data_IF_205911026242
#
_entry.id   IF_205911026242
#
_cell.length_a   1.000
_cell.length_b   1.000
_cell.length_c   1.000
_cell.angle_alpha   90.00
_cell.angle_beta   90.00
_cell.angle_gamma   90.00
#
_symmetry.space_group_name_H-M   'P 1'
#
loop_
_entity.id
_entity.type
_entity.pdbx_description
1 polymer ?
#
# COMPACT_ATOMS: atom_id res chain seq x y z
N UNK A 1 -11.02 19.32 47.44
CA UNK A 1 -10.78 17.80 47.47
C UNK A 1 -11.10 17.38 46.03
N UNK A 2 -12.19 17.50 45.79
CA UNK A 2 -13.15 16.69 44.80
C UNK A 2 -12.89 17.65 43.53
N UNK A 3 -12.29 18.88 43.67
CA UNK A 3 -11.98 19.83 42.57
C UNK A 3 -10.92 18.72 41.75
N UNK A 4 -9.85 18.50 42.46
CA UNK A 4 -8.94 17.16 41.28
C UNK A 4 -9.33 16.54 40.60
N UNK A 5 -10.62 15.82 40.61
CA UNK A 5 -11.13 14.44 39.53
C UNK A 5 -11.67 15.48 38.91
N UNK A 6 -12.68 16.25 38.87
CA UNK A 6 -12.63 17.05 37.82
C UNK A 6 -11.90 17.77 36.60
N UNK A 7 -10.70 17.97 37.02
CA UNK A 7 -9.50 18.22 35.89
C UNK A 7 -9.41 16.92 35.12
N UNK A 8 -9.33 15.81 35.72
CA UNK A 8 -8.45 14.72 35.32
C UNK A 8 -9.19 14.10 34.43
N UNK A 9 -10.81 14.32 34.51
CA UNK A 9 -11.45 13.70 33.54
C UNK A 9 -11.41 14.24 32.20
N UNK A 10 -11.56 16.07 32.32
CA UNK A 10 -11.53 16.53 30.73
C UNK A 10 -10.37 16.58 30.11
N UNK A 11 -9.15 15.97 30.82
CA UNK A 11 -8.03 16.20 30.02
C UNK A 11 -7.64 14.82 29.54
N UNK A 12 -8.77 13.46 29.98
CA UNK A 12 -9.37 12.38 29.19
C UNK A 12 -9.87 12.48 27.66
N UNK A 13 -10.73 13.25 28.05
CA UNK A 13 -11.80 13.29 26.68
C UNK A 13 -11.08 14.11 25.58
N UNK A 14 -10.12 15.08 25.72
CA UNK A 14 -9.51 15.81 24.42
C UNK A 14 -9.04 14.75 24.20
N UNK A 15 -7.99 13.68 24.54
CA UNK A 15 -7.35 12.73 24.14
C UNK A 15 -8.38 11.82 23.46
N UNK A 16 -9.37 11.60 23.44
CA UNK A 16 -10.19 10.76 22.72
C UNK A 16 -10.73 11.00 21.63
N UNK A 17 -10.69 12.46 21.12
CA UNK A 17 -11.41 13.45 20.12
C UNK A 17 -10.63 13.48 19.05
N UNK A 18 -9.23 12.82 19.10
CA UNK A 18 -8.21 13.07 18.52
C UNK A 18 -7.76 11.75 17.71
N UNK A 19 -8.58 10.37 18.56
CA UNK A 19 -8.14 9.41 17.94
C UNK A 19 -9.07 9.06 16.52
N UNK A 20 -10.36 9.31 16.46
CA UNK A 20 -10.99 8.94 15.17
C UNK A 20 -10.63 9.94 13.49
N UNK A 21 -9.94 11.10 13.72
CA UNK A 21 -9.58 11.83 12.84
C UNK A 21 -8.29 10.88 11.42
N UNK A 22 -7.46 10.34 12.47
CA UNK A 22 -6.45 9.61 12.05
C UNK A 22 -6.87 8.70 11.12
N UNK A 23 -7.94 7.63 12.47
CA UNK A 23 -8.20 6.78 11.14
C UNK A 23 -9.46 6.77 10.07
N UNK A 24 -9.67 7.96 10.01
CA UNK A 24 -10.61 7.85 8.79
C UNK A 24 -9.75 7.94 7.53
N UNK A 25 -8.69 8.66 7.58
CA UNK A 25 -7.35 9.22 6.67
C UNK A 25 -6.85 7.47 6.05
N UNK A 26 -6.93 6.80 6.82
CA UNK A 26 -6.55 5.39 6.20
C UNK A 26 -7.52 4.47 5.79
N UNK A 27 -8.73 4.89 5.79
CA UNK A 27 -9.36 3.68 5.48
C UNK A 27 -9.56 3.20 4.31
N UNK A 28 -9.38 4.23 3.19
CA UNK A 28 -8.72 3.25 1.56
C UNK A 28 -7.60 2.55 1.88
N UNK A 29 -6.58 3.12 1.98
CA UNK A 29 -5.19 2.47 2.39
C UNK A 29 -5.13 1.20 2.86
N UNK A 30 -6.28 0.60 3.77
CA UNK A 30 -6.61 -0.31 4.26
C UNK A 30 -7.38 -1.76 3.45
N UNK A 31 -8.43 -0.71 2.61
CA UNK A 31 -9.16 -1.67 1.12
C UNK A 31 -7.83 -1.73 0.28
N UNK A 32 -7.21 -1.15 -0.18
CA UNK A 32 -6.48 -0.88 -1.25
C UNK A 32 -5.11 -2.74 -0.66
N UNK A 33 -4.81 -2.55 0.12
CA UNK A 33 -4.10 -3.79 0.87
C UNK A 33 -5.00 -5.12 0.78
N UNK A 34 -6.15 -5.05 1.15
CA UNK A 34 -7.00 -6.10 1.20
C UNK A 34 -7.52 -6.80 -0.09
N UNK A 35 -8.09 -5.66 -0.92
CA UNK A 35 -7.85 -5.80 -2.39
C UNK A 35 -6.80 -6.65 -3.21
N UNK A 36 -5.69 -6.25 -2.91
CA UNK A 36 -3.86 -6.08 -3.36
C UNK A 36 -3.91 -8.01 -2.99
N UNK A 37 -4.36 -8.44 -1.72
CA UNK A 37 -3.81 -9.75 -0.91
C UNK A 37 -4.96 -10.52 -1.90
N UNK A 38 -5.97 -9.98 -1.96
CA UNK A 38 -6.81 -11.01 -2.97
C UNK A 38 -6.85 -11.14 -4.07
N UNK A 39 -5.98 -10.27 -4.91
CA UNK A 39 -5.71 -10.39 -6.20
C UNK A 39 -6.95 -9.66 -6.95
N UNK A 40 -7.56 -8.91 -6.75
CA UNK A 40 -8.64 -8.26 -6.87
C UNK A 40 -8.41 -6.70 -8.17
N UNK A 41 -8.06 -7.29 -9.11
CA UNK A 41 -7.41 -5.62 -9.90
C UNK A 41 -8.66 -5.00 -10.07
N UNK A 42 -10.22 -5.58 -10.18
CA UNK A 42 -11.34 -4.42 -10.46
C UNK A 42 -11.48 -3.84 -9.74
N UNK A 43 -11.41 -4.14 -8.33
CA UNK A 43 -12.01 -3.74 -6.91
C UNK A 43 -11.12 -2.85 -6.85
N UNK A 44 -9.66 -2.71 -6.75
CA UNK A 44 -8.16 -2.33 -7.06
C UNK A 44 -8.92 -0.50 -7.84
N UNK A 45 -9.03 -1.17 -9.26
CA UNK A 45 -8.85 -0.03 -9.83
C UNK A 45 -10.51 1.13 -9.61
N UNK A 46 -11.54 0.60 -9.31
CA UNK A 46 -12.62 1.30 -8.45
C UNK A 46 -12.40 2.19 -7.56
N UNK A 47 -11.34 1.54 -6.72
CA UNK A 47 -11.32 2.06 -5.35
C UNK A 47 -10.61 3.59 -5.43
N UNK A 48 -9.24 3.15 -6.37
CA UNK A 48 -8.28 4.01 -6.79
C UNK A 48 -9.53 5.24 -7.89
N UNK A 49 -10.16 5.10 -8.50
CA UNK A 49 -10.95 5.66 -9.61
C UNK A 49 -12.02 6.79 -8.51
N UNK A 50 -12.59 6.20 -7.67
CA UNK A 50 -13.43 6.83 -6.59
C UNK A 50 -12.70 7.80 -5.73
N UNK A 51 -11.32 7.70 -5.21
CA UNK A 51 -10.51 8.35 -4.52
C UNK A 51 -9.81 9.21 -5.16
N UNK A 52 -10.35 9.28 -6.52
CA UNK A 52 -9.30 10.22 -7.35
C UNK A 52 -7.71 10.16 -7.45
N UNK A 53 -7.13 9.03 -7.30
CA UNK A 53 -5.74 8.89 -6.42
C UNK A 53 -5.63 8.01 -8.10
N UNK A 54 -3.84 7.65 -8.11
CA UNK A 54 -3.33 6.87 -9.29
C UNK A 54 -2.33 5.95 -8.44
N UNK A 55 -1.51 5.34 -9.03
CA UNK A 55 -0.70 4.29 -8.42
C UNK A 55 0.54 5.18 -8.15
N UNK A 56 0.95 5.66 -9.48
CA UNK A 56 2.32 6.38 -9.40
C UNK A 56 2.58 7.83 -8.27
N UNK A 57 1.65 8.12 -7.97
CA UNK A 57 1.35 9.39 -6.48
C UNK A 57 1.58 8.64 -5.17
N UNK A 58 0.70 7.95 -5.14
CA UNK A 58 0.61 7.31 -3.93
C UNK A 58 1.79 5.81 -3.35
N UNK A 59 2.20 5.26 -4.35
CA UNK A 59 2.72 4.34 -3.86
C UNK A 59 4.02 4.29 -3.43
N UNK A 60 4.77 5.11 -2.72
CA UNK A 60 6.01 5.63 -1.86
C UNK A 60 5.20 6.15 -0.42
N UNK A 61 3.77 6.16 -0.52
CA UNK A 61 2.85 6.94 0.60
C UNK A 61 2.27 5.63 0.85
N UNK A 62 2.13 4.79 0.26
CA UNK A 62 1.14 3.24 0.59
C UNK A 62 2.46 1.98 0.92
N UNK A 63 2.20 1.67 2.08
CA UNK A 63 2.62 0.67 2.61
C UNK A 63 1.65 -0.37 2.96
N UNK A 64 1.80 -1.68 2.57
CA UNK A 64 1.36 -2.90 3.27
C UNK A 64 2.05 -3.68 4.11
N UNK A 65 1.87 -3.96 5.23
CA UNK A 65 2.73 -4.85 6.10
C UNK A 65 4.43 -4.30 5.80
N UNK A 66 4.58 -2.91 5.96
CA UNK A 66 6.08 -2.29 5.61
C UNK A 66 6.16 -2.71 4.07
N UNK A 67 5.53 -3.00 3.27
CA UNK A 67 6.04 -3.88 1.99
C UNK A 67 5.85 -2.62 0.95
N UNK A 68 6.37 -2.57 0.11
CA UNK A 68 5.57 -1.52 -1.19
C UNK A 68 4.42 -2.25 -1.96
N UNK A 69 3.33 -1.76 -2.56
CA UNK A 69 2.18 -2.65 -3.28
C UNK A 69 2.47 -3.43 -4.42
N UNK A 70 3.95 -3.48 -5.14
CA UNK A 70 4.29 -4.61 -5.76
C UNK A 70 5.15 -5.45 -4.57
N UNK A 71 5.79 -5.13 -4.00
CA UNK A 71 6.41 -5.74 -3.07
C UNK A 71 5.49 -7.10 -2.36
N UNK A 72 4.02 -6.44 -1.27
CA UNK A 72 2.93 -7.34 -0.73
C UNK A 72 2.38 -7.50 -2.27
N UNK A 73 2.07 -7.26 -3.56
CA UNK A 73 1.81 -8.26 -4.63
C UNK A 73 2.28 -9.55 -4.81
N UNK A 74 3.50 -9.46 -4.47
CA UNK A 74 4.35 -10.78 -4.75
C UNK A 74 4.26 -11.48 -3.26
N UNK A 75 4.58 -10.97 -2.37
CA UNK A 75 4.10 -11.62 -1.22
C UNK A 75 2.82 -12.58 -0.89
N UNK A 76 1.87 -12.21 -1.39
CA UNK A 76 0.44 -12.56 -2.10
C UNK A 76 0.29 -13.36 -3.01
N UNK A 77 1.55 -13.72 -3.79
CA UNK A 77 1.29 -14.19 -5.02
C UNK A 77 -0.11 -13.55 -5.80
N UNK A 78 -0.07 -12.23 -5.56
CA UNK A 78 -1.38 -11.57 -6.42
C UNK A 78 -0.71 -11.15 -8.01
N UNK A 79 -0.99 -12.12 -9.05
CA UNK A 79 -0.26 -11.66 -9.68
C UNK A 79 -0.78 -10.45 -10.63
N UNK A 80 -2.33 -10.32 -10.92
CA UNK A 80 -3.68 -9.68 -11.41
C UNK A 80 -3.22 -8.19 -10.76
N UNK A 81 -3.26 -8.23 -9.44
CA UNK A 81 -3.08 -6.79 -8.93
C UNK A 81 -1.58 -6.28 -8.85
N UNK A 82 -0.61 -6.97 -8.92
CA UNK A 82 1.05 -6.82 -9.29
C UNK A 82 1.18 -6.19 -10.34
N UNK A 83 0.74 -6.96 -11.44
CA UNK A 83 0.74 -6.29 -12.96
C UNK A 83 0.34 -5.50 -12.92
N UNK A 84 -0.55 -4.83 -12.76
CA UNK A 84 -1.29 -3.66 -12.91
C UNK A 84 -0.30 -2.75 -11.76
N UNK A 85 0.12 -3.00 -11.15
CA UNK A 85 1.19 -1.69 -9.89
C UNK A 85 2.04 -1.77 -11.20
N UNK A 86 2.81 -2.52 -11.34
CA UNK A 86 4.02 -2.71 -12.73
C UNK A 86 3.97 -1.37 -14.01
N UNK A 87 2.80 -1.77 -14.25
CA UNK A 87 2.43 -1.16 -15.62
C UNK A 87 2.15 0.54 -15.22
N UNK A 88 1.74 0.83 -13.51
CA UNK A 88 1.56 2.10 -13.73
C UNK A 88 2.68 2.57 -13.06
N UNK A 89 3.55 1.93 -13.11
CA UNK A 89 5.09 2.75 -12.34
C UNK A 89 6.18 3.07 -13.17
N UNK A 90 6.77 4.22 -13.16
CA UNK A 90 7.39 4.35 -14.37
C UNK A 90 8.79 3.44 -14.27
N UNK A 91 9.62 3.04 -15.08
CA UNK A 91 10.45 2.12 -15.10
C UNK A 91 11.80 2.70 -14.20
N UNK A 92 11.79 4.01 -13.95
CA UNK A 92 13.33 4.30 -13.43
C UNK A 92 12.52 3.98 -12.13
N UNK A 93 11.65 4.28 -11.59
CA UNK A 93 11.42 3.68 -10.26
C UNK A 93 11.50 2.43 -9.84
N UNK A 94 11.04 1.71 -10.80
CA UNK A 94 10.82 0.22 -10.43
C UNK A 94 12.66 -0.22 -10.28
N UNK A 95 13.39 0.22 -11.60
CA UNK A 95 14.92 -0.22 -10.87
C UNK A 95 15.14 0.49 -9.72
N UNK A 96 14.84 1.85 -9.46
CA UNK A 96 15.57 1.98 -7.89
C UNK A 96 15.26 1.25 -6.79
N UNK A 97 14.02 0.69 -7.08
CA UNK A 97 13.29 -0.53 -6.00
C UNK A 97 14.18 -1.63 -5.99
N UNK A 98 14.65 -2.17 -7.00
CA UNK A 98 15.62 -3.15 -6.99
C UNK A 98 15.08 -4.32 -6.83
N UNK A 99 13.90 -4.79 -6.99
CA UNK A 99 12.73 -5.61 -7.03
C UNK A 99 13.27 -6.73 -7.19
N UNK A 100 14.14 -7.91 -8.08
CA UNK A 100 14.89 -8.59 -8.57
C UNK A 100 15.10 -9.04 -7.33
N UNK A 101 16.16 -8.42 -7.04
CA UNK A 101 17.35 -8.70 -6.04
C UNK A 101 16.72 -8.91 -4.39
N UNK A 102 15.65 -7.58 -4.02
CA UNK A 102 14.52 -8.31 -2.87
C UNK A 102 14.14 -9.43 -3.16
N UNK A 103 13.31 -10.00 -3.96
CA UNK A 103 12.85 -10.90 -4.28
C UNK A 103 13.42 -12.24 -4.22
N UNK A 104 14.61 -12.52 -4.73
CA UNK A 104 15.54 -13.46 -4.70
C UNK A 104 15.86 -13.71 -3.34
N UNK A 105 16.09 -12.63 -2.80
CA UNK A 105 16.38 -12.29 -0.87
C UNK A 105 15.54 -12.55 0.07
N UNK A 106 14.46 -12.66 -0.40
CA UNK A 106 12.64 -12.96 -0.04
C UNK A 106 12.59 -14.53 -0.05
N UNK A 107 13.14 -14.85 -1.23
CA UNK A 107 12.44 -16.60 -1.62
C UNK A 107 11.39 -16.48 -2.57
N UNK A 108 11.46 -15.14 -3.04
CA UNK A 108 10.52 -15.15 -4.06
C UNK A 108 10.68 -14.57 -5.59
N UNK A 109 11.97 -15.06 -5.77
CA UNK A 109 12.77 -15.23 -7.16
C UNK A 109 11.95 -15.53 -8.12
N UNK A 110 10.96 -16.63 -7.81
CA UNK A 110 10.06 -17.33 -9.28
C UNK A 110 8.74 -16.78 -9.92
N UNK A 111 8.73 -15.34 -9.01
CA UNK A 111 7.15 -14.83 -9.21
C UNK A 111 7.42 -14.50 -10.81
N UNK A 112 5.96 -14.85 -11.06
CA UNK A 112 5.74 -14.35 -12.59
C UNK A 112 5.73 -12.65 -12.79
N UNK A 113 5.58 -11.98 -11.52
CA UNK A 113 5.95 -10.38 -11.81
C UNK A 113 7.48 -10.23 -12.01
N UNK A 114 8.17 -11.02 -11.91
CA UNK A 114 9.63 -10.67 -12.13
C UNK A 114 9.61 -10.48 -13.54
N UNK A 115 8.95 -11.07 -14.48
CA UNK A 115 8.94 -11.29 -15.70
C UNK A 115 8.54 -9.44 -16.06
N UNK A 116 6.98 -9.46 -15.79
CA UNK A 116 6.15 -7.88 -15.91
C UNK A 116 7.66 -6.99 -15.64
N UNK A 117 8.15 -7.14 -14.30
CA UNK A 117 9.14 -6.00 -14.16
C UNK A 117 10.15 -5.52 -15.05
N UNK A 118 11.06 -6.84 -15.37
CA UNK A 118 12.20 -6.76 -16.17
C UNK A 118 11.55 -5.89 -17.64
N UNK A 119 10.02 -6.53 -18.28
CA UNK A 119 9.17 -5.76 -19.71
C UNK A 119 9.34 -4.57 -19.68
N UNK A 120 8.63 -3.67 -18.05
CA UNK A 120 8.39 -2.56 -18.19
C UNK A 120 9.70 -1.80 -18.26
N UNK A 121 11.20 -2.73 -17.45
CA UNK A 121 11.86 -1.80 -17.28
C UNK A 121 12.96 -1.59 -19.10
N UNK A 122 12.34 -3.02 -19.68
CA UNK A 122 13.43 -2.84 -21.03
C UNK A 122 12.58 -1.84 -21.79
N UNK A 123 10.86 -1.51 -21.48
CA UNK A 123 10.57 -1.06 -22.74
C UNK A 123 11.01 0.34 -22.48
N UNK A 124 11.45 1.09 -22.01
CA UNK A 124 11.85 2.30 -21.92
C UNK A 124 13.43 2.78 -22.31
#
# INVERSE_FOLDING_TARGET
MQKKFIGAALALSLLAVQAPVVQAQEQWVVSLCEYTKADDKSRIRKLLSDNKVNVRKIYDAVKCNNDSLIKFAMRSDAYEAGSFFVKQMPAKALQEEDLENWATANGLGASPLINDIKARIGAD
#
